data_IF_176848644791
#
_entry.id   IF_176848644791
#
_cell.length_a   1.000
_cell.length_b   1.000
_cell.length_c   1.000
_cell.angle_alpha   90.00
_cell.angle_beta   90.00
_cell.angle_gamma   90.00
#
_symmetry.space_group_name_H-M   'P 1'
#
loop_
_entity.id
_entity.type
_entity.pdbx_description
1 polymer ?
#
# COMPACT_ATOMS: atom_id res chain seq x y z
N UNK A 1 -37.04 31.76 -18.47
CA UNK A 1 -36.44 30.05 -17.66
C UNK A 1 -36.13 29.02 -18.27
N UNK A 2 -35.78 28.50 -19.66
CA UNK A 2 -35.68 27.28 -20.77
C UNK A 2 -34.27 27.48 -21.06
N UNK A 3 -33.37 28.57 -20.90
CA UNK A 3 -32.08 28.22 -20.86
C UNK A 3 -31.11 27.73 -19.76
N UNK A 4 -31.39 27.79 -18.53
CA UNK A 4 -30.45 27.64 -17.51
C UNK A 4 -30.62 26.21 -16.95
N UNK A 5 -31.72 25.41 -17.69
CA UNK A 5 -31.74 23.73 -16.98
C UNK A 5 -30.97 23.03 -18.44
N UNK A 6 -30.70 23.55 -19.44
CA UNK A 6 -30.01 22.83 -20.14
C UNK A 6 -28.18 22.82 -20.18
N UNK A 7 -28.01 23.71 -19.50
CA UNK A 7 -26.47 24.37 -18.93
C UNK A 7 -26.28 23.04 -18.04
N UNK A 8 -27.21 23.08 -17.01
CA UNK A 8 -27.35 22.54 -16.06
C UNK A 8 -27.00 20.80 -16.23
N UNK A 9 -27.83 20.35 -17.23
CA UNK A 9 -28.22 19.02 -17.69
C UNK A 9 -26.25 18.43 -18.52
N UNK A 10 -26.30 19.79 -19.28
CA UNK A 10 -24.23 19.65 -20.22
C UNK A 10 -23.57 19.45 -18.77
N UNK A 11 -23.55 20.44 -18.07
CA UNK A 11 -22.31 19.87 -16.76
C UNK A 11 -22.56 18.74 -16.28
N UNK A 12 -23.62 18.65 -15.80
CA UNK A 12 -23.47 16.90 -14.77
C UNK A 12 -23.02 15.80 -16.10
N UNK A 13 -23.70 16.18 -17.31
CA UNK A 13 -22.94 15.27 -18.30
C UNK A 13 -21.82 15.50 -18.78
N UNK A 14 -21.31 16.17 -18.39
CA UNK A 14 -19.64 16.41 -18.70
C UNK A 14 -18.48 15.85 -17.15
N UNK A 15 -19.46 16.34 -16.45
CA UNK A 15 -18.90 15.66 -15.18
C UNK A 15 -18.87 14.06 -14.75
N UNK A 16 -19.84 13.27 -15.51
CA UNK A 16 -20.20 12.09 -15.19
C UNK A 16 -19.35 11.16 -16.06
N UNK A 17 -19.30 12.04 -17.36
CA UNK A 17 -18.17 11.45 -18.57
C UNK A 17 -16.98 11.20 -18.11
N UNK A 18 -16.57 12.13 -17.37
CA UNK A 18 -14.71 12.67 -16.94
C UNK A 18 -14.63 11.76 -16.10
N UNK A 19 -15.56 11.50 -14.90
CA UNK A 19 -15.22 10.68 -13.97
C UNK A 19 -15.66 8.73 -14.30
N UNK A 20 -15.82 8.70 -15.56
CA UNK A 20 -16.21 7.36 -15.79
C UNK A 20 -15.04 7.42 -16.53
N UNK A 21 -14.62 7.90 -17.54
CA UNK A 21 -12.84 8.12 -18.09
C UNK A 21 -11.94 8.27 -17.15
N UNK A 22 -12.14 8.63 -15.65
CA UNK A 22 -11.02 8.54 -15.03
C UNK A 22 -11.06 7.00 -13.93
N UNK A 23 -12.35 6.72 -13.98
CA UNK A 23 -12.61 5.35 -13.14
C UNK A 23 -12.35 3.92 -14.58
N UNK A 24 -12.51 4.43 -15.86
CA UNK A 24 -12.36 3.39 -16.74
C UNK A 24 -10.59 3.48 -16.67
N UNK A 25 -9.69 4.46 -16.64
CA UNK A 25 -8.59 4.59 -16.89
C UNK A 25 -7.86 4.16 -15.82
N UNK A 26 -8.43 4.23 -14.35
CA UNK A 26 -7.63 3.69 -13.10
C UNK A 26 -8.20 2.36 -12.80
N UNK A 27 -8.91 1.87 -13.44
CA UNK A 27 -9.74 0.19 -13.71
C UNK A 27 -8.56 -0.41 -14.33
N UNK A 28 -8.59 0.06 -15.72
CA UNK A 28 -7.54 -0.72 -16.77
C UNK A 28 -6.03 -0.37 -16.50
N UNK A 29 -5.62 0.42 -15.53
CA UNK A 29 -4.20 0.49 -15.14
C UNK A 29 -4.41 -0.38 -13.87
N UNK A 30 -5.42 -0.89 -13.31
CA UNK A 30 -5.41 -1.90 -12.35
C UNK A 30 -5.03 -3.07 -12.94
N UNK A 31 -6.03 -3.41 -14.22
CA UNK A 31 -6.48 -4.37 -14.99
C UNK A 31 -5.14 -4.60 -15.72
N UNK A 32 -4.50 -3.50 -16.27
CA UNK A 32 -3.33 -3.38 -17.58
C UNK A 32 -2.05 -4.10 -16.59
N UNK A 33 -1.86 -3.31 -15.52
CA UNK A 33 -0.33 -3.56 -14.75
C UNK A 33 -0.37 -5.11 -14.31
N UNK A 34 0.59 -5.74 -15.27
CA UNK A 34 1.54 -6.93 -15.23
C UNK A 34 2.15 -6.98 -14.03
N UNK A 35 1.92 -6.41 -13.22
CA UNK A 35 2.66 -6.85 -11.30
C UNK A 35 2.14 -7.88 -10.69
N UNK A 36 2.67 -8.70 -9.97
CA UNK A 36 2.75 -9.89 -9.22
C UNK A 36 1.91 -9.12 -8.25
N UNK A 37 0.94 -10.04 -7.72
CA UNK A 37 0.56 -9.55 -6.40
C UNK A 37 -0.43 -11.05 -5.76
N UNK A 38 -0.29 -10.29 -4.74
CA UNK A 38 -0.83 -11.25 -3.60
C UNK A 38 -2.13 -11.09 -2.63
N UNK A 39 -2.88 -12.16 -2.84
CA UNK A 39 -4.16 -12.07 -1.86
C UNK A 39 -3.93 -12.85 -1.01
N UNK A 40 -4.47 -12.64 -0.09
CA UNK A 40 -4.41 -13.24 1.39
C UNK A 40 -5.42 -13.37 2.16
N UNK A 41 -5.74 -14.84 2.69
CA UNK A 41 -7.20 -15.23 2.99
C UNK A 41 -6.61 -16.09 4.11
N UNK A 42 -7.04 -15.38 5.86
CA UNK A 42 -7.14 -16.20 6.94
C UNK A 42 -8.60 -16.65 7.28
N UNK A 43 -9.43 -17.64 7.06
CA UNK A 43 -10.60 -17.89 7.82
C UNK A 43 -10.41 -18.67 9.14
N UNK A 44 -10.67 -17.79 9.95
CA UNK A 44 -10.51 -18.34 11.68
C UNK A 44 -12.16 -19.41 11.93
N UNK A 45 -12.08 -20.60 12.94
CA UNK A 45 -13.12 -21.07 13.01
C UNK A 45 -13.43 -20.49 15.05
N UNK A 46 -14.34 -20.63 15.15
CA UNK A 46 -14.78 -20.59 17.08
C UNK A 46 -13.80 -20.89 18.14
N UNK A 47 -13.43 -22.77 17.48
CA UNK A 47 -12.20 -23.47 18.23
C UNK A 47 -11.18 -22.76 18.21
N UNK A 48 -10.31 -21.82 17.35
CA UNK A 48 -9.39 -21.11 17.15
C UNK A 48 -8.38 -21.97 15.92
N UNK A 49 -8.87 -23.07 15.46
CA UNK A 49 -8.32 -23.53 14.21
C UNK A 49 -8.58 -22.56 13.09
N UNK A 50 -7.87 -22.56 11.97
CA UNK A 50 -7.97 -21.57 10.93
C UNK A 50 -7.32 -22.44 9.49
N UNK A 51 -7.93 -21.58 8.44
CA UNK A 51 -7.42 -21.95 6.98
C UNK A 51 -7.04 -20.83 6.70
N UNK A 52 -5.47 -20.39 5.70
CA UNK A 52 -5.25 -19.79 5.54
C UNK A 52 -4.96 -20.18 3.38
N UNK A 53 -5.20 -19.25 3.13
CA UNK A 53 -5.25 -18.78 1.43
C UNK A 53 -4.00 -17.75 0.77
N UNK A 54 -3.84 -18.29 0.34
CA UNK A 54 -2.85 -17.47 -0.85
C UNK A 54 -3.05 -17.63 -2.30
N UNK A 55 -3.32 -16.48 -3.00
CA UNK A 55 -3.43 -16.20 -4.20
C UNK A 55 -2.71 -15.24 -4.94
N UNK A 56 -1.53 -16.29 -5.37
CA UNK A 56 -0.29 -15.17 -6.35
C UNK A 56 -0.71 -15.18 -7.70
N UNK A 57 -1.16 -13.78 -8.46
CA UNK A 57 -1.52 -13.86 -9.94
C UNK A 57 -0.26 -12.82 -10.08
N UNK A 58 0.44 -13.33 -11.54
CA UNK A 58 1.52 -12.64 -12.05
C UNK A 58 1.89 -12.85 -13.66
N UNK A 59 2.77 -12.06 -14.57
CA UNK A 59 2.95 -13.13 -15.53
C UNK A 59 3.76 -13.84 -15.38
N UNK A 60 3.08 -15.10 -16.71
CA UNK A 60 4.50 -15.97 -16.96
C UNK A 60 5.26 -16.03 -17.53
N UNK A 61 6.79 -16.64 -16.96
CA UNK A 61 7.68 -16.36 -17.75
C UNK A 61 7.85 -17.03 -19.42
N UNK A 62 8.56 -16.23 -20.47
CA UNK A 62 8.22 -16.87 -21.58
C UNK A 62 9.84 -15.96 -21.98
N UNK A 63 10.48 -17.58 -22.83
CA UNK A 63 11.33 -17.64 -23.38
C UNK A 63 11.71 -16.71 -24.44
N UNK A 64 13.06 -15.46 -24.26
CA UNK A 64 12.91 -13.96 -25.02
C UNK A 64 12.23 -13.23 -25.02
N UNK A 65 11.85 -12.40 -24.11
CA UNK A 65 10.91 -11.60 -23.85
C UNK A 65 11.53 -10.95 -22.58
N UNK A 66 12.27 -9.95 -22.70
CA UNK A 66 12.79 -9.20 -21.34
C UNK A 66 11.56 -8.64 -21.17
N UNK A 67 10.75 -9.13 -19.69
CA UNK A 67 9.73 -8.86 -18.99
C UNK A 67 9.56 -7.72 -17.92
N UNK A 68 8.79 -7.47 -17.48
CA UNK A 68 7.94 -6.92 -15.84
C UNK A 68 8.49 -8.24 -15.20
N UNK A 69 8.35 -8.42 -13.81
CA UNK A 69 8.85 -9.40 -12.69
C UNK A 69 7.70 -10.49 -12.81
N UNK A 70 8.45 -11.55 -13.34
CA UNK A 70 6.88 -12.62 -13.22
C UNK A 70 6.57 -13.02 -11.51
N UNK A 71 5.70 -13.59 -11.66
CA UNK A 71 5.04 -14.45 -10.34
C UNK A 71 6.57 -15.19 -9.22
N UNK A 72 7.28 -15.95 -10.75
CA UNK A 72 8.15 -17.17 -10.09
C UNK A 72 9.69 -15.80 -9.77
N UNK A 73 9.48 -14.53 -10.39
CA UNK A 73 10.30 -13.66 -10.03
C UNK A 73 10.35 -13.16 -8.52
N UNK A 74 8.84 -12.69 -8.44
CA UNK A 74 8.66 -12.24 -7.29
C UNK A 74 8.79 -12.81 -6.03
N UNK A 75 7.65 -13.82 -6.12
CA UNK A 75 6.97 -14.54 -4.78
C UNK A 75 7.77 -15.64 -4.70
N UNK A 76 8.15 -16.45 -3.58
CA UNK A 76 8.62 -17.43 -2.98
C UNK A 76 6.87 -18.48 -2.53
N UNK A 77 6.45 -19.13 -4.12
CA UNK A 77 5.33 -20.51 -3.28
C UNK A 77 5.74 -21.04 -2.64
N UNK A 78 4.85 -21.32 -1.09
CA UNK A 78 5.31 -22.16 0.02
C UNK A 78 4.72 -23.33 -0.98
N UNK A 79 5.74 -24.67 -0.16
CA UNK A 79 5.98 -25.73 -0.72
C UNK A 79 6.31 -26.49 0.53
N UNK A 80 5.52 -28.09 1.08
CA UNK A 80 6.03 -28.56 1.78
C UNK A 80 4.72 -29.22 2.70
N UNK A 81 4.64 -30.20 3.46
CA UNK A 81 3.61 -30.80 3.81
C UNK A 81 2.27 -29.75 4.15
N UNK A 82 1.09 -30.00 4.27
CA UNK A 82 -0.34 -29.40 4.06
C UNK A 82 -0.81 -28.40 3.38
N UNK A 83 0.33 -27.90 2.31
CA UNK A 83 -0.58 -27.02 1.37
C UNK A 83 -0.70 -28.09 0.62
N UNK A 84 -1.93 -27.30 -0.23
CA UNK A 84 -2.54 -27.81 -1.37
C UNK A 84 -1.87 -26.91 -2.29
N UNK A 85 -2.22 -27.19 -3.53
CA UNK A 85 -1.93 -25.77 -4.83
C UNK A 85 -2.62 -26.24 -5.86
N UNK A 86 -3.23 -25.01 -6.90
CA UNK A 86 -3.75 -24.95 -7.58
C UNK A 86 -3.08 -24.00 -8.81
N UNK A 87 -2.86 -24.39 -9.34
CA UNK A 87 -2.49 -23.32 -10.69
C UNK A 87 -3.32 -23.08 -12.08
N UNK A 88 -3.61 -21.91 -12.38
CA UNK A 88 -4.53 -21.36 -13.53
C UNK A 88 -3.82 -20.20 -14.31
N UNK A 89 -3.71 -20.84 -15.73
CA UNK A 89 -3.20 -19.82 -16.75
C UNK A 89 -3.92 -19.12 -17.55
N UNK A 90 -4.16 -18.06 -17.25
CA UNK A 90 -5.05 -17.54 -18.47
C UNK A 90 -4.54 -16.60 -18.80
N UNK A 91 -4.39 -15.69 -20.66
CA UNK A 91 -4.28 -14.75 -21.14
C UNK A 91 -2.47 -14.46 -20.26
N UNK A 92 -1.53 -15.02 -20.23
CA UNK A 92 -0.60 -14.83 -19.83
C UNK A 92 -0.37 -14.44 -18.55
N UNK A 93 -1.72 -14.66 -17.90
CA UNK A 93 -1.28 -14.27 -16.32
C UNK A 93 -1.03 -15.68 -15.60
N UNK A 94 -0.21 -16.21 -14.99
CA UNK A 94 -0.37 -17.32 -14.12
C UNK A 94 -1.08 -16.93 -12.41
N UNK A 95 -2.17 -17.83 -12.34
CA UNK A 95 -2.83 -17.77 -10.54
C UNK A 95 -2.18 -19.01 -10.10
N UNK A 96 -1.78 -18.53 -8.82
CA UNK A 96 -1.60 -19.83 -8.41
C UNK A 96 -2.02 -19.94 -7.17
N UNK A 97 -2.80 -20.77 -6.43
CA UNK A 97 -3.74 -20.45 -5.41
C UNK A 97 -3.29 -21.64 -4.48
N UNK A 98 -2.86 -21.32 -2.66
CA UNK A 98 -2.63 -22.01 -1.93
C UNK A 98 -3.60 -22.13 -0.40
N UNK A 99 -3.49 -23.54 -0.40
CA UNK A 99 -4.35 -23.80 0.63
C UNK A 99 -3.38 -24.53 2.22
N UNK A 100 -3.74 -24.07 2.89
CA UNK A 100 -3.41 -24.77 4.43
C UNK A 100 -4.30 -24.95 5.50
N UNK A 101 -4.56 -25.88 5.78
CA UNK A 101 -5.73 -25.77 7.12
C UNK A 101 -4.70 -25.96 8.51
N UNK A 102 -4.89 -25.19 9.86
CA UNK A 102 -4.41 -25.38 10.85
C UNK A 102 -4.78 -25.07 12.04
N UNK A 103 -4.49 -26.20 12.59
CA UNK A 103 -4.69 -26.39 14.87
C UNK A 103 -5.22 -24.83 15.68
N UNK A 104 -5.86 -24.51 16.35
CA UNK A 104 -5.73 -23.81 17.27
C UNK A 104 -4.22 -23.46 17.58
N UNK A 105 -3.92 -22.28 17.77
CA UNK A 105 -2.39 -21.74 18.84
C UNK A 105 -1.34 -21.86 17.53
N UNK A 106 -1.74 -22.26 16.38
CA UNK A 106 -0.38 -23.01 15.60
C UNK A 106 0.05 -21.08 15.23
N UNK A 107 1.07 -21.09 14.56
CA UNK A 107 1.90 -20.17 13.34
C UNK A 107 2.33 -20.18 12.50
N UNK A 108 2.76 -19.50 11.07
CA UNK A 108 3.16 -19.57 10.09
C UNK A 108 4.24 -18.71 10.46
N UNK A 109 5.09 -18.52 9.50
CA UNK A 109 6.57 -17.88 9.24
C UNK A 109 7.01 -18.16 7.92
N UNK A 110 7.35 -16.76 7.28
CA UNK A 110 7.11 -16.59 6.15
C UNK A 110 6.25 -17.57 4.65
N UNK A 111 5.32 -17.96 5.02
CA UNK A 111 4.17 -18.56 3.91
C UNK A 111 4.28 -17.63 3.22
N UNK A 112 3.99 -16.15 3.32
CA UNK A 112 4.62 -15.33 2.06
C UNK A 112 5.55 -14.20 2.27
N UNK A 113 6.06 -14.93 0.89
CA UNK A 113 7.38 -14.23 1.10
C UNK A 113 8.32 -13.80 -0.18
N UNK A 114 8.70 -12.69 -0.69
CA UNK A 114 8.83 -11.98 -1.73
C UNK A 114 10.52 -11.87 -2.00
N UNK A 115 10.57 -11.80 -2.66
CA UNK A 115 12.39 -12.24 -3.76
C UNK A 115 13.09 -11.26 -3.50
N UNK A 116 14.09 -10.73 -3.29
CA UNK A 116 15.03 -9.46 -3.81
C UNK A 116 15.52 -9.41 -4.84
N UNK A 117 16.00 -8.74 -5.44
CA UNK A 117 16.55 -8.53 -6.64
C UNK A 117 18.30 -9.10 -6.22
N UNK A 118 18.64 -9.03 -5.26
CA UNK A 118 19.47 -10.30 -5.17
C UNK A 118 19.00 -11.81 -4.93
N UNK A 119 19.75 -12.63 -5.76
CA UNK A 119 19.79 -13.94 -5.79
C UNK A 119 19.74 -14.81 -4.59
N UNK A 120 18.59 -15.34 -4.41
CA UNK A 120 18.59 -16.16 -2.98
C UNK A 120 18.03 -15.35 -1.67
N UNK A 121 17.95 -14.31 -1.95
CA UNK A 121 17.76 -13.10 -1.22
C UNK A 121 16.06 -12.99 -0.46
N UNK A 122 15.09 -12.50 0.32
CA UNK A 122 14.27 -12.34 0.73
C UNK A 122 13.82 -11.04 1.07
N UNK A 123 13.19 -9.84 0.57
CA UNK A 123 13.34 -8.25 0.52
C UNK A 123 11.67 -8.40 2.04
N UNK A 124 11.04 -9.39 1.89
CA UNK A 124 9.66 -9.21 2.53
C UNK A 124 9.34 -10.72 3.23
N UNK A 125 9.62 -10.68 4.17
CA UNK A 125 8.87 -12.61 4.75
C UNK A 125 7.40 -11.76 5.95
N UNK A 126 6.79 -12.48 6.24
CA UNK A 126 5.68 -12.73 7.09
C UNK A 126 5.51 -13.81 8.23
N UNK A 127 5.07 -13.33 9.30
CA UNK A 127 4.72 -14.07 10.60
C UNK A 127 3.22 -14.04 10.94
N UNK A 128 2.26 -15.21 10.85
CA UNK A 128 1.28 -14.68 11.31
C UNK A 128 0.76 -16.02 12.58
N UNK A 129 -0.45 -15.55 13.33
CA UNK A 129 -0.50 -16.49 14.27
C UNK A 129 -1.91 -15.95 14.85
N UNK A 130 -3.05 -17.35 15.34
CA UNK A 130 -3.93 -16.84 15.96
C UNK A 130 -4.20 -17.42 17.16
N UNK A 131 -4.13 -17.06 18.19
CA UNK A 131 -3.93 -17.05 19.68
C UNK A 131 -5.71 -16.38 20.18
N UNK A 132 -6.15 -17.48 21.47
CA UNK A 132 -6.62 -17.65 22.15
C UNK A 132 -6.51 -16.67 23.32
N UNK A 133 -7.12 -15.18 23.79
CA UNK A 133 -6.51 -14.65 24.80
C UNK A 133 -7.82 -14.45 25.36
N UNK A 134 -8.36 -14.72 25.92
CA UNK A 134 -9.57 -14.78 27.11
C UNK A 134 -11.12 -16.31 26.29
N UNK A 135 -11.84 -16.20 27.44
CA UNK A 135 -12.98 -16.50 27.23
C UNK A 135 -13.99 -16.20 26.20
N UNK A 136 -13.99 -16.85 24.87
CA UNK A 136 -14.42 -16.36 24.07
C UNK A 136 -14.14 -15.53 23.15
N UNK A 137 -12.61 -15.36 22.83
CA UNK A 137 -11.66 -14.32 22.11
C UNK A 137 -10.58 -14.70 21.80
N UNK A 138 -10.43 -14.58 20.57
CA UNK A 138 -9.46 -15.22 19.65
C UNK A 138 -8.47 -13.60 19.06
N UNK A 139 -7.46 -13.39 19.31
CA UNK A 139 -6.43 -12.75 18.73
C UNK A 139 -5.78 -13.30 17.32
N UNK A 140 -5.82 -12.17 15.99
CA UNK A 140 -5.34 -12.62 14.82
C UNK A 140 -3.88 -11.50 14.80
N UNK A 141 -2.72 -11.89 14.54
CA UNK A 141 -1.58 -11.23 14.31
C UNK A 141 -1.09 -11.34 13.08
N UNK A 142 -0.68 -10.40 12.46
CA UNK A 142 0.28 -10.63 11.25
C UNK A 142 1.11 -9.46 10.89
N UNK A 143 2.48 -10.08 11.39
CA UNK A 143 3.65 -8.98 11.10
C UNK A 143 3.92 -9.51 9.36
N UNK A 144 4.80 -8.06 8.71
CA UNK A 144 5.63 -7.96 8.03
C UNK A 144 6.94 -7.51 8.19
N UNK A 145 7.81 -8.09 8.04
CA UNK A 145 9.23 -7.87 8.46
C UNK A 145 10.08 -7.53 7.02
N UNK A 146 10.56 -6.52 6.90
CA UNK A 146 11.39 -6.12 5.39
C UNK A 146 12.98 -6.62 6.08
N UNK A 147 13.38 -7.12 5.12
CA UNK A 147 15.02 -7.98 5.08
C UNK A 147 15.84 -7.41 4.11
N UNK A 148 15.11 -6.58 3.15
CA UNK A 148 16.03 -6.12 2.29
C UNK A 148 16.58 -4.31 2.68
N UNK A 149 17.72 -3.63 1.91
CA UNK A 149 17.52 -2.52 1.93
C UNK A 149 16.08 -1.72 2.02
N UNK A 150 16.27 -0.23 2.91
CA UNK A 150 15.10 0.95 3.03
C UNK A 150 14.67 1.05 1.25
N UNK A 151 13.42 1.39 1.35
CA UNK A 151 12.92 1.38 -0.42
C UNK A 151 13.70 2.78 -0.58
N UNK A 152 13.73 2.97 -2.17
CA UNK A 152 14.28 3.67 -2.59
C UNK A 152 13.60 4.87 -3.30
N UNK A 153 12.05 4.17 -2.98
CA UNK A 153 10.85 5.01 -4.16
C UNK A 153 11.02 6.69 -3.78
N UNK A 154 11.48 6.76 -2.44
CA UNK A 154 11.64 8.57 -2.49
C UNK A 154 12.93 9.02 -1.88
N UNK A 155 13.74 8.23 -2.46
CA UNK A 155 15.64 7.76 -2.42
C UNK A 155 15.77 8.74 -3.36
N UNK A 156 15.25 8.39 -4.74
CA UNK A 156 15.82 8.61 -5.92
C UNK A 156 15.64 10.04 -6.79
N UNK A 157 15.67 11.04 -5.51
CA UNK A 157 14.68 12.15 -6.17
C UNK A 157 15.83 13.10 -7.03
N UNK A 158 15.67 13.55 -7.66
CA UNK A 158 16.60 14.05 -8.84
C UNK A 158 16.84 15.94 -8.05
N UNK A 159 18.55 16.10 -8.84
CA UNK A 159 18.68 17.34 -8.45
C UNK A 159 18.11 18.57 -8.43
N UNK A 160 16.99 18.73 -9.27
CA UNK A 160 16.47 19.74 -9.59
C UNK A 160 15.45 19.68 -8.10
N UNK A 161 14.94 18.56 -7.59
CA UNK A 161 13.89 18.46 -6.89
C UNK A 161 15.09 19.25 -5.25
N UNK A 162 16.13 18.78 -5.08
CA UNK A 162 16.60 19.00 -3.98
C UNK A 162 16.69 20.60 -3.72
N UNK A 163 17.30 21.16 -5.09
CA UNK A 163 17.23 22.50 -5.19
C UNK A 163 15.91 23.21 -4.81
N UNK A 164 14.69 22.94 -5.43
CA UNK A 164 13.20 23.41 -4.99
C UNK A 164 13.67 23.16 -3.26
N UNK A 165 13.60 21.64 -2.79
CA UNK A 165 13.49 21.78 -1.35
C UNK A 165 14.11 22.46 -0.56
N UNK A 166 15.71 23.26 -0.62
CA UNK A 166 16.49 23.79 -0.32
C UNK A 166 15.58 25.34 -0.45
N UNK A 167 15.32 25.79 -1.52
CA UNK A 167 14.68 26.81 -1.47
C UNK A 167 13.48 27.58 -0.45
N UNK A 168 13.04 26.40 -0.12
CA UNK A 168 11.69 26.82 1.14
C UNK A 168 12.41 26.35 2.84
N UNK A 169 13.74 26.12 2.78
CA UNK A 169 14.05 26.17 4.14
C UNK A 169 14.82 27.41 4.28
N UNK A 170 14.74 27.82 5.69
CA UNK A 170 15.56 28.97 6.08
C UNK A 170 16.99 29.20 5.53
N UNK A 171 17.64 30.02 5.33
CA UNK A 171 19.04 30.32 4.46
C UNK A 171 20.26 29.05 5.62
N UNK A 172 20.17 29.10 6.93
CA UNK A 172 20.91 28.70 7.83
C UNK A 172 20.92 26.97 7.62
N UNK A 173 19.98 26.49 6.82
CA UNK A 173 19.43 25.29 6.85
C UNK A 173 19.15 24.53 5.58
N UNK A 174 19.55 25.59 4.58
CA UNK A 174 19.57 25.04 3.15
C UNK A 174 20.53 24.22 2.59
N UNK A 175 21.09 23.62 2.74
CA UNK A 175 22.50 22.49 2.78
C UNK A 175 21.79 21.35 1.54
N UNK A 176 22.51 21.08 1.28
CA UNK A 176 22.65 19.53 0.61
C UNK A 176 22.45 18.39 1.49
N UNK A 177 23.37 18.43 2.31
CA UNK A 177 22.94 17.25 3.77
C UNK A 177 21.62 17.82 4.13
N UNK A 178 21.04 18.74 4.51
CA UNK A 178 20.32 19.04 5.23
C UNK A 178 18.68 18.89 4.16
N UNK A 179 18.64 18.87 3.10
CA UNK A 179 17.59 18.72 2.43
C UNK A 179 17.55 16.81 1.68
N UNK A 180 18.99 15.93 1.70
CA UNK A 180 18.94 15.03 1.90
C UNK A 180 18.68 14.43 3.19
N UNK A 181 18.62 14.45 4.21
CA UNK A 181 18.18 14.18 5.52
C UNK A 181 16.87 14.02 5.92
N UNK A 182 16.21 15.37 4.87
CA UNK A 182 14.95 15.57 5.07
C UNK A 182 14.15 14.57 4.49
N UNK A 183 14.46 14.68 3.37
CA UNK A 183 14.18 13.80 2.27
C UNK A 183 13.92 12.17 3.10
N UNK A 184 15.08 11.77 3.25
CA UNK A 184 15.02 10.87 3.83
C UNK A 184 13.76 10.17 4.96
N UNK A 185 14.08 11.42 6.03
CA UNK A 185 12.91 11.25 7.16
C UNK A 185 11.61 11.59 6.55
N UNK A 186 11.16 12.25 5.42
CA UNK A 186 10.02 12.44 4.90
C UNK A 186 9.57 11.04 4.19
N UNK A 187 10.68 10.37 3.83
CA UNK A 187 9.94 8.79 3.07
C UNK A 187 10.05 8.05 4.42
N UNK A 188 11.22 8.05 5.74
CA UNK A 188 10.67 7.33 6.52
C UNK A 188 8.91 7.42 7.12
N UNK A 189 8.96 8.40 7.30
CA UNK A 189 7.54 8.69 8.02
C UNK A 189 6.53 8.46 6.82
N UNK A 190 6.27 8.52 5.67
CA UNK A 190 5.46 8.86 4.45
C UNK A 190 4.95 7.12 4.19
N UNK A 191 6.16 6.80 4.03
CA UNK A 191 6.08 5.50 3.08
C UNK A 191 5.00 4.46 4.53
N UNK A 192 4.83 4.27 5.75
CA UNK A 192 4.16 3.60 6.50
C UNK A 192 2.87 4.65 6.38
N UNK A 193 2.28 5.48 5.93
CA UNK A 193 1.05 6.31 6.29
C UNK A 193 0.84 6.05 4.70
N UNK A 194 1.09 6.32 3.74
CA UNK A 194 0.47 6.32 2.15
C UNK A 194 0.36 4.51 1.96
N UNK A 195 1.34 3.66 2.49
CA UNK A 195 1.11 2.77 1.73
C UNK A 195 0.89 1.41 2.98
N UNK A 196 0.63 1.93 4.25
CA UNK A 196 0.88 1.05 5.24
C UNK A 196 -1.05 0.41 5.71
N UNK A 197 -1.12 -0.11 6.49
CA UNK A 197 -2.27 -1.22 6.55
C UNK A 197 -3.00 0.10 7.22
N UNK A 198 -4.73 0.22 7.38
CA UNK A 198 -5.64 0.95 7.73
C UNK A 198 -5.94 2.39 6.93
N UNK A 199 -5.03 2.70 5.86
CA UNK A 199 -5.39 3.66 5.23
C UNK A 199 -6.03 3.45 3.73
N UNK A 200 -7.56 3.96 4.14
CA UNK A 200 -8.27 3.69 2.56
C UNK A 200 -7.63 4.18 1.56
N UNK A 201 -6.75 4.71 0.98
CA UNK A 201 -6.50 5.52 -0.20
C UNK A 201 -5.89 4.43 -1.29
N UNK A 202 -6.13 3.68 -1.41
CA UNK A 202 -6.17 2.55 -2.66
C UNK A 202 -7.34 2.14 -2.98
N UNK A 203 -8.70 1.85 -1.72
CA UNK A 203 -9.35 1.47 -1.63
C UNK A 203 -10.53 3.03 -1.96
N UNK A 204 -10.52 3.70 -1.34
CA UNK A 204 -10.94 5.14 -1.21
C UNK A 204 -10.88 5.79 -2.63
N UNK A 205 -9.51 5.76 -3.20
CA UNK A 205 -9.02 6.28 -4.46
C UNK A 205 -10.00 5.22 -5.98
N UNK A 206 -10.36 4.47 -5.47
CA UNK A 206 -11.30 3.76 -6.65
C UNK A 206 -12.87 4.48 -6.12
N UNK A 207 -13.48 4.57 -5.39
CA UNK A 207 -14.69 5.15 -4.88
C UNK A 207 -14.98 6.69 -4.79
N UNK A 208 -14.24 7.23 -4.57
CA UNK A 208 -13.95 8.62 -3.78
C UNK A 208 -12.50 9.50 -4.33
N UNK A 209 -12.30 9.51 -5.71
CA UNK A 209 -10.52 10.19 -6.14
C UNK A 209 -10.48 11.39 -4.90
N UNK A 210 -11.35 12.36 -5.60
CA UNK A 210 -10.80 13.57 -5.18
C UNK A 210 -10.94 13.42 -3.36
N UNK A 211 -11.73 12.63 -2.24
CA UNK A 211 -11.85 12.74 -1.03
C UNK A 211 -10.70 11.96 -0.49
N UNK A 212 -9.73 10.77 -1.37
CA UNK A 212 -8.79 10.01 -0.99
C UNK A 212 -7.38 11.18 -1.47
N UNK A 213 -7.83 12.27 -1.94
CA UNK A 213 -6.66 12.97 -2.68
C UNK A 213 -6.27 14.16 -1.45
N UNK A 214 -7.85 14.55 -1.36
CA UNK A 214 -7.89 15.36 0.52
C UNK A 214 -7.24 15.03 1.09
N UNK A 215 -7.65 13.60 1.77
CA UNK A 215 -7.20 13.18 2.96
C UNK A 215 -5.45 12.56 3.05
N UNK A 216 -4.64 12.29 1.69
CA UNK A 216 -3.19 12.14 1.59
C UNK A 216 -2.42 13.63 1.76
N UNK A 217 -3.55 14.59 0.73
CA UNK A 217 -2.89 15.94 1.37
C UNK A 217 -2.64 16.09 2.70
N UNK A 218 -3.95 15.98 3.62
CA UNK A 218 -3.82 16.47 5.17
C UNK A 218 -3.30 15.54 6.13
N UNK A 219 -3.14 14.04 5.46
CA UNK A 219 -1.45 13.07 6.33
C UNK A 219 0.10 13.21 5.61
N UNK A 220 0.04 14.01 4.26
CA UNK A 220 1.11 14.29 3.95
C UNK A 220 2.03 15.41 4.56
N UNK A 221 0.79 16.22 4.82
CA UNK A 221 1.13 17.42 5.12
C UNK A 221 1.93 17.65 7.16
N UNK A 222 0.78 16.71 7.57
CA UNK A 222 1.42 16.60 9.14
C UNK A 222 2.83 15.51 8.82
N UNK A 223 3.09 14.85 8.05
CA UNK A 223 4.08 14.15 8.46
C UNK A 223 5.13 15.13 7.73
N UNK A 224 5.32 15.68 6.76
CA UNK A 224 5.83 16.90 6.34
C UNK A 224 6.06 17.93 7.52
N UNK A 225 5.43 18.42 8.91
CA UNK A 225 5.53 19.25 9.51
C UNK A 225 6.57 17.92 10.98
N UNK A 226 6.06 17.10 11.19
CA UNK A 226 6.88 15.91 11.82
C UNK A 226 8.05 15.57 11.03
N UNK A 227 8.70 15.41 10.28
CA UNK A 227 9.57 15.42 9.46
C UNK A 227 10.59 16.73 9.87
N UNK A 228 10.33 17.55 9.33
CA UNK A 228 11.09 19.22 9.98
C UNK A 228 11.09 18.95 11.11
N UNK A 229 10.41 18.46 12.11
CA UNK A 229 10.56 18.86 13.67
C UNK A 229 11.64 17.94 14.08
N UNK A 230 11.82 16.69 13.41
CA UNK A 230 12.44 15.45 13.82
C UNK A 230 13.53 15.55 13.13
N UNK A 231 13.87 16.56 12.32
CA UNK A 231 15.25 17.22 11.67
C UNK A 231 15.71 17.89 12.18
N UNK A 232 15.05 19.20 12.53
CA UNK A 232 15.80 20.46 12.47
C UNK A 232 15.36 20.82 13.75
N UNK A 233 14.52 20.17 14.69
CA UNK A 233 14.27 20.22 16.46
C UNK A 233 14.16 21.95 16.66
N UNK A 234 14.94 22.79 17.52
CA UNK A 234 14.93 23.89 17.97
C UNK A 234 15.01 24.78 16.91
N UNK A 235 16.30 24.47 15.92
CA UNK A 235 16.84 25.19 14.90
C UNK A 235 15.30 25.80 14.06
N UNK A 236 14.26 25.39 14.03
CA UNK A 236 13.27 25.86 13.14
C UNK A 236 12.07 26.22 13.90
N UNK A 237 11.07 27.54 14.09
CA UNK A 237 9.77 27.60 14.86
C UNK A 237 9.14 26.84 14.38
N UNK A 238 7.81 26.35 15.32
CA UNK A 238 6.66 25.20 14.96
C UNK A 238 6.11 26.39 13.67
N UNK A 239 5.85 27.88 13.74
CA UNK A 239 5.38 28.04 12.13
C UNK A 239 6.12 28.39 11.28
N UNK A 240 7.64 28.44 11.46
CA UNK A 240 8.02 28.14 10.14
C UNK A 240 8.20 26.82 9.21
N UNK A 241 8.00 25.52 10.52
CA UNK A 241 7.88 24.46 9.72
C UNK A 241 6.56 24.07 9.33
N UNK A 242 5.23 24.75 9.56
CA UNK A 242 3.99 24.63 9.07
C UNK A 242 3.95 24.95 8.06
N UNK A 243 4.71 26.76 7.58
CA UNK A 243 4.84 27.03 6.68
C UNK A 243 6.00 26.80 5.34
N UNK A 244 6.99 26.24 5.91
CA UNK A 244 7.65 24.91 4.79
C UNK A 244 6.77 24.18 4.58
N UNK A 245 6.04 23.27 4.72
CA UNK A 245 5.36 21.85 4.99
C UNK A 245 4.35 22.71 4.18
N UNK A 246 3.84 23.80 4.30
CA UNK A 246 2.17 24.26 3.06
C UNK A 246 2.73 24.61 1.93
N UNK A 247 4.36 25.13 1.71
CA UNK A 247 4.95 25.43 0.09
C UNK A 247 4.94 24.36 -0.22
N UNK A 248 6.05 23.32 0.29
CA UNK A 248 6.16 22.08 -0.65
C UNK A 248 4.91 21.46 -0.70
N UNK A 249 3.82 21.19 -0.17
CA UNK A 249 2.71 20.48 -0.58
C UNK A 249 2.00 20.96 -1.67
N UNK A 250 2.07 22.86 -1.81
CA UNK A 250 1.58 23.46 -2.65
C UNK A 250 2.11 23.08 -3.73
N UNK A 251 3.47 23.19 -3.88
CA UNK A 251 4.04 22.93 -5.47
C UNK A 251 4.18 21.12 -5.25
N UNK A 252 3.95 20.39 -4.54
CA UNK A 252 4.14 18.96 -5.23
C UNK A 252 2.28 18.73 -5.70
N UNK A 253 1.33 19.58 -4.90
CA UNK A 253 0.25 18.73 -5.21
C UNK A 253 -1.00 20.44 -5.84
N UNK A 254 -0.40 21.39 -5.41
CA UNK A 254 -1.25 22.67 -5.89
C UNK A 254 -1.36 23.10 -7.53
N UNK A 255 -0.04 22.81 -8.11
CA UNK A 255 -0.37 23.11 -9.68
C UNK A 255 -1.50 22.47 -10.29
N UNK A 256 -2.25 22.22 -10.57
CA UNK A 256 -3.67 21.32 -11.48
C UNK A 256 -2.75 20.15 -12.13
N UNK A 257 -2.21 19.64 -11.19
CA UNK A 257 -1.30 18.65 -11.94
C UNK A 257 -1.99 16.88 -11.45
N UNK A 258 -3.02 17.55 -10.58
CA UNK A 258 -4.34 16.58 -10.35
C UNK A 258 -4.97 16.77 -11.51
N UNK A 259 -5.03 16.75 -13.02
CA UNK A 259 -5.81 16.66 -14.37
C UNK A 259 -5.08 15.45 -15.07
N UNK A 260 -3.26 15.62 -14.72
CA UNK A 260 -2.89 14.66 -15.12
C UNK A 260 -1.72 14.02 -13.90
N UNK A 261 -1.64 12.82 -13.56
CA UNK A 261 -0.86 11.99 -12.58
C UNK A 261 0.42 12.48 -13.38
N UNK A 262 1.48 12.68 -12.30
CA UNK A 262 2.72 12.97 -13.39
C UNK A 262 3.06 11.31 -14.07
N UNK A 263 3.78 11.40 -14.88
CA UNK A 263 3.74 10.54 -15.84
C UNK A 263 4.69 9.56 -14.97
N UNK A 264 5.81 9.58 -14.01
CA UNK A 264 6.51 9.12 -12.64
C UNK A 264 5.49 8.57 -11.72
N UNK A 265 4.39 8.79 -11.48
CA UNK A 265 3.43 8.66 -10.37
C UNK A 265 2.23 7.71 -11.11
N UNK A 266 1.86 8.03 -12.19
CA UNK A 266 1.62 7.21 -13.02
C UNK A 266 1.62 5.95 -14.11
N UNK A 267 3.29 5.57 -14.13
CA UNK A 267 4.32 4.79 -14.22
C UNK A 267 4.84 4.04 -12.98
N UNK A 268 4.64 4.78 -11.98
CA UNK A 268 4.54 3.89 -10.64
C UNK A 268 3.26 2.76 -10.12
N UNK A 269 2.11 3.71 -10.53
CA UNK A 269 1.36 3.69 -11.01
C UNK A 269 0.33 2.08 -12.30
N UNK A 270 0.83 2.50 -13.15
CA UNK A 270 0.82 1.81 -14.26
C UNK A 270 1.99 0.21 -14.46
N UNK A 271 2.89 0.41 -12.83
CA UNK A 271 3.35 -1.07 -13.12
C UNK A 271 4.57 -1.00 -13.97
N UNK A 272 4.80 -0.10 -14.12
CA UNK A 272 6.22 -0.07 -15.09
C UNK A 272 7.10 -0.09 -14.32
N UNK A 273 8.37 -0.61 -13.72
CA UNK A 273 9.21 -0.71 -12.76
C UNK A 273 9.61 0.23 -12.02
N UNK A 274 8.52 0.21 -11.12
CA UNK A 274 8.79 0.72 -9.48
C UNK A 274 8.45 -0.43 -9.04
N UNK A 275 8.71 -1.84 -9.00
CA UNK A 275 9.18 -3.11 -8.46
C UNK A 275 7.96 -2.52 -7.05
N UNK A 276 6.68 -2.08 -7.02
CA UNK A 276 5.91 -2.11 -5.81
C UNK A 276 5.00 -3.29 -5.93
N UNK A 277 4.54 -4.14 -4.85
CA UNK A 277 3.80 -5.49 -5.52
C UNK A 277 2.72 -5.10 -4.48
N UNK A 278 1.39 -5.00 -4.70
CA UNK A 278 0.03 -5.22 -3.99
C UNK A 278 -0.11 -5.91 -3.23
N UNK A 279 -0.31 -5.96 -1.93
CA UNK A 279 -0.25 -7.17 -0.89
C UNK A 279 -2.29 -6.73 -0.39
N UNK A 280 -2.91 -8.04 -0.39
CA UNK A 280 -4.30 -7.99 -0.02
C UNK A 280 -4.35 -8.99 1.11
N UNK A 281 -4.55 -8.48 2.21
CA UNK A 281 -4.84 -9.84 3.31
C UNK A 281 -6.35 -9.55 3.96
N UNK A 282 -7.19 -10.46 3.89
CA UNK A 282 -8.59 -10.74 4.89
C UNK A 282 -8.40 -11.74 5.53
N UNK A 283 -9.42 -11.09 6.57
CA UNK A 283 -9.38 -11.97 7.64
C UNK A 283 -11.19 -11.91 8.10
N UNK A 284 -11.60 -13.24 7.81
CA UNK A 284 -12.93 -14.14 7.98
C UNK A 284 -12.90 -14.25 9.85
N UNK A 285 -13.67 -13.57 10.23
CA UNK A 285 -13.84 -13.77 11.52
C UNK A 285 -14.95 -14.56 12.30
N UNK A 286 -14.79 -15.60 13.14
CA UNK A 286 -15.46 -16.64 13.39
C UNK A 286 -16.74 -15.73 13.84
N UNK A 287 -17.10 -14.07 14.06
CA UNK A 287 -18.01 -13.82 14.98
C UNK A 287 -17.71 -12.38 14.49
N UNK A 288 -18.33 -11.21 15.82
CA UNK A 288 -17.78 -9.95 15.99
C UNK A 288 -15.99 -9.81 16.07
N UNK A 289 -16.02 -8.39 15.27
CA UNK A 289 -14.40 -8.08 15.75
C UNK A 289 -15.03 -6.85 16.46
N UNK A 290 -14.19 -6.97 17.74
CA UNK A 290 -14.57 -6.49 18.82
C UNK A 290 -13.30 -5.18 18.63
N UNK A 291 -12.04 -5.26 17.89
CA UNK A 291 -11.68 -4.45 17.34
C UNK A 291 -10.20 -4.76 16.76
N UNK A 292 -9.88 -3.82 15.78
CA UNK A 292 -8.94 -3.85 14.38
C UNK A 292 -8.19 -2.63 14.20
N UNK A 293 -7.36 -2.69 13.41
CA UNK A 293 -6.29 -1.90 12.97
C UNK A 293 -6.33 -2.32 10.85
N UNK A 294 -7.33 -2.41 10.61
CA UNK A 294 -7.77 -2.90 9.38
C UNK A 294 -9.38 -2.31 9.49
N UNK A 295 -9.72 -2.44 8.29
CA UNK A 295 -11.39 -1.93 7.72
C UNK A 295 -12.13 -3.25 7.96
N UNK A 296 -13.06 -2.89 7.80
CA UNK A 296 -14.42 -3.85 8.31
C UNK A 296 -15.45 -3.50 7.08
N UNK A 297 -15.21 -4.66 6.26
CA UNK A 297 -17.04 -4.65 5.27
C UNK A 297 -18.12 -5.01 6.19
N UNK A 298 -18.59 -3.42 5.67
CA UNK A 298 -20.21 -3.75 7.13
C UNK A 298 -21.26 -4.98 6.19
N UNK A 299 -20.97 -5.43 5.03
CA UNK A 299 -22.11 -7.02 4.69
C UNK A 299 -21.42 -7.70 4.82
N UNK A 300 -20.38 -8.25 4.94
CA UNK A 300 -19.42 -9.70 4.86
C UNK A 300 -18.87 -9.89 6.34
N UNK A 301 -18.64 -8.79 6.74
CA UNK A 301 -17.98 -8.42 8.46
C UNK A 301 -16.64 -9.43 8.20
N UNK A 302 -15.99 -9.50 7.13
CA UNK A 302 -14.59 -9.46 6.84
C UNK A 302 -13.53 -7.99 7.19
N UNK A 303 -12.55 -8.66 7.82
CA UNK A 303 -11.65 -7.55 8.05
C UNK A 303 -10.79 -7.24 6.57
N UNK A 304 -10.21 -6.23 6.51
CA UNK A 304 -8.92 -6.50 5.42
C UNK A 304 -8.15 -5.53 5.63
N UNK A 305 -7.40 -5.52 5.26
CA UNK A 305 -5.61 -4.54 4.79
C UNK A 305 -5.16 -4.54 3.30
N UNK A 306 -5.02 -3.03 2.83
CA UNK A 306 -4.33 -3.00 1.22
C UNK A 306 -3.32 -1.80 1.62
N UNK A 307 -2.35 -3.15 1.00
CA UNK A 307 -0.95 -2.63 1.41
C UNK A 307 0.06 -2.66 -0.41
N UNK A 308 1.21 -1.86 0.01
CA UNK A 308 2.18 -2.21 -1.25
C UNK A 308 3.14 -2.95 0.25
N UNK A 309 3.91 -3.70 -0.56
CA UNK A 309 4.96 -4.18 0.35
C UNK A 309 6.27 -2.96 0.86
N UNK A 310 6.57 -2.32 -0.09
CA UNK A 310 7.46 -1.09 0.39
C UNK A 310 6.88 -0.47 1.72
N UNK A 311 5.57 -0.85 2.06
CA UNK A 311 5.04 0.09 3.34
C UNK A 311 5.69 -0.77 4.84
N UNK A 312 6.42 -1.81 4.60
CA UNK A 312 7.32 -2.99 5.63
C UNK A 312 8.74 -2.16 5.45
N UNK A 313 9.07 -1.32 4.44
CA UNK A 313 10.45 -0.96 4.21
C UNK A 313 11.26 -0.19 5.29
N UNK A 314 10.81 0.55 6.13
CA UNK A 314 10.76 1.58 7.18
C UNK A 314 10.72 0.94 8.58
N UNK A 315 9.30 -0.32 8.97
CA UNK A 315 9.19 0.01 9.98
C UNK A 315 8.53 -1.76 9.92
N UNK A 316 7.88 -2.97 10.20
CA UNK A 316 7.51 -3.97 10.87
C UNK A 316 5.68 -3.01 10.53
N UNK A 317 5.34 -3.89 9.88
CA UNK A 317 3.64 -3.26 9.28
C UNK A 317 2.91 -4.86 10.17
N UNK A 318 2.39 -4.29 10.96
CA UNK A 318 1.68 -5.05 12.44
C UNK A 318 -0.17 -4.40 11.64
N UNK A 319 -0.53 -6.18 11.35
CA UNK A 319 -2.39 -6.16 11.39
C UNK A 319 -2.77 -7.63 12.07
N UNK A 320 -3.55 -6.44 13.34
CA UNK A 320 -4.43 -6.90 14.20
C UNK A 320 -6.00 -7.04 14.01
N UNK A 321 -6.10 -7.65 14.81
CA UNK A 321 -7.81 -7.89 15.01
C UNK A 321 -8.44 -8.80 16.36
N UNK A 322 -9.17 -8.21 17.60
CA UNK A 322 -9.56 -8.85 18.14
C UNK A 322 -11.14 -9.39 17.92
N UNK A 323 -10.97 -10.83 17.96
CA UNK A 323 -13.16 -11.24 17.57
C UNK A 323 -12.99 -12.41 19.19
N UNK A 324 -14.92 -12.23 18.54
CA UNK A 324 -15.79 -12.50 19.72
C UNK A 324 -15.85 -14.02 19.03
N UNK A 325 -15.76 -15.59 19.56
CA UNK A 325 -16.34 -16.57 19.09
C UNK A 325 -17.81 -16.60 19.58
N UNK A 326 -18.36 -16.95 19.19
CA UNK A 326 -20.06 -17.62 19.61
C UNK A 326 -20.01 -18.74 20.20
#
# INVERSE_FOLDING_TARGET
>A
MVAGAKAARLVCRYTAMRCFAILSALAAVILLSGCARARVTTRIQSDGSWTRTIALTGQQKRDGVQATPTLEDTFVVPTGPGWKSSEETKDNNLSVTLERSLSAGATLDGDLSIKSSEPGKLRLVNHVAVKTVGPHRLEYRETLHWTGPPSKLLSDIQPGNLAGLKSHLPKALATDTNARALVDKMAELSVPVLFGPGDPLLAMGMLHPDLALYRANQRIGAVMVKALEQQFGDKMQPAERREVARQLIQETFGSNTLAQPDPAVAAAASGNDTGLTPLMFIVQPPGNVISTNGEIDEFSGEIFWALFEDAASYNDVVMTAVLETN
#
